data_IF_221385290202
#
_entry.id   IF_221385290202
#
_cell.length_a   1.000
_cell.length_b   1.000
_cell.length_c   1.000
_cell.angle_alpha   90.00
_cell.angle_beta   90.00
_cell.angle_gamma   90.00
#
_symmetry.space_group_name_H-M   'P 1'
#
loop_
_entity.id
_entity.type
_entity.pdbx_description
1 polymer ?
#
# COMPACT_ATOMS: atom_id res chain seq x y z
N UNK A 1 3.92 -5.61 -6.57
CA UNK A 1 5.02 -5.41 -5.29
C UNK A 1 3.85 -4.90 -4.11
N UNK A 2 4.00 -5.09 -3.09
CA UNK A 2 3.13 -4.48 -1.88
C UNK A 2 3.90 -3.90 -1.05
N UNK A 3 3.47 -2.59 -0.33
CA UNK A 3 3.30 -1.31 0.57
C UNK A 3 2.34 -1.33 1.26
N UNK A 4 3.10 -1.09 2.77
CA UNK A 4 2.72 -0.64 4.01
C UNK A 4 3.11 0.04 4.81
N UNK A 5 2.04 0.49 5.74
CA UNK A 5 2.53 1.96 6.81
C UNK A 5 3.45 0.96 7.55
N UNK A 6 4.53 1.87 8.61
CA UNK A 6 5.19 1.58 9.31
C UNK A 6 4.66 1.11 10.26
N UNK A 7 3.57 1.99 10.92
CA UNK A 7 2.74 1.80 12.19
C UNK A 7 2.04 0.81 12.13
N UNK A 8 1.55 -0.16 12.69
CA UNK A 8 0.06 -1.59 12.40
C UNK A 8 -0.77 -0.45 12.90
N UNK A 9 -2.09 -0.53 12.06
CA UNK A 9 -3.29 0.29 12.25
C UNK A 9 -4.07 -1.10 11.33
N UNK A 10 -5.40 -1.41 12.43
CA UNK A 10 -6.40 -2.06 12.30
C UNK A 10 -7.21 -1.93 10.85
N UNK A 11 -7.41 -0.72 10.51
CA UNK A 11 -8.23 0.03 9.28
C UNK A 11 -7.78 1.05 8.92
N UNK A 12 -7.89 1.69 7.45
CA UNK A 12 -7.20 2.21 6.67
C UNK A 12 -8.35 3.89 7.45
N UNK A 13 -9.17 4.09 7.73
CA UNK A 13 -9.42 5.30 8.73
C UNK A 13 -8.83 5.50 10.00
N UNK A 14 -8.03 4.61 10.27
CA UNK A 14 -6.54 4.80 11.48
C UNK A 14 -5.50 5.17 10.85
N UNK A 15 -5.25 5.41 10.03
CA UNK A 15 -3.83 5.94 9.75
C UNK A 15 -3.83 7.72 9.76
N UNK A 16 -2.99 8.18 10.08
CA UNK A 16 -2.90 9.90 10.06
C UNK A 16 -3.13 10.12 8.84
N UNK A 17 -3.41 11.44 8.29
CA UNK A 17 -3.34 12.32 6.60
C UNK A 17 -2.35 12.17 6.35
N UNK A 18 -1.14 12.30 7.03
CA UNK A 18 0.40 11.90 6.83
C UNK A 18 1.08 10.82 6.64
N UNK A 19 0.54 9.93 7.33
CA UNK A 19 1.13 8.69 6.82
C UNK A 19 -0.03 7.84 5.88
N UNK A 20 -1.21 8.53 5.42
CA UNK A 20 -1.84 8.13 4.08
C UNK A 20 -1.43 9.00 2.87
N UNK A 21 -0.57 10.41 3.15
CA UNK A 21 0.14 10.65 2.26
C UNK A 21 1.42 10.34 1.47
N UNK A 22 2.23 9.78 2.73
CA UNK A 22 2.95 9.16 2.68
C UNK A 22 3.08 7.76 2.03
N UNK A 23 2.15 6.88 2.28
CA UNK A 23 2.17 5.41 1.76
C UNK A 23 1.77 5.61 -0.20
N UNK A 24 1.22 6.70 -0.25
CA UNK A 24 0.74 7.02 -1.79
C UNK A 24 1.95 7.56 -2.16
N UNK A 25 2.78 8.42 -1.67
CA UNK A 25 4.27 8.80 -2.28
C UNK A 25 5.09 7.42 -2.46
N UNK A 26 4.98 6.81 -1.33
CA UNK A 26 6.10 5.18 -1.58
C UNK A 26 5.37 4.91 -2.83
N UNK A 27 4.08 4.66 -2.70
CA UNK A 27 3.27 3.92 -4.26
C UNK A 27 3.86 4.46 -5.51
N UNK A 28 3.89 5.28 -5.81
CA UNK A 28 3.87 6.10 -6.70
C UNK A 28 5.88 6.24 -7.47
N UNK A 29 6.78 6.04 -6.12
CA UNK A 29 7.71 6.05 -6.50
C UNK A 29 8.18 4.75 -6.78
N UNK A 30 7.67 3.74 -6.20
CA UNK A 30 7.62 2.28 -6.68
C UNK A 30 6.70 1.88 -7.98
N UNK A 31 5.65 2.54 -8.07
CA UNK A 31 5.21 2.33 -9.61
C UNK A 31 6.09 2.62 -10.41
N UNK A 32 6.19 3.66 -10.76
CA UNK A 32 7.53 4.30 -11.77
C UNK A 32 8.58 3.70 -12.13
N UNK A 33 9.22 2.57 -10.63
CA UNK A 33 10.15 1.83 -11.11
C UNK A 33 9.67 0.54 -11.58
N UNK A 34 8.86 -0.15 -11.51
CA UNK A 34 8.44 -1.26 -11.79
C UNK A 34 7.93 -0.92 -13.43
N UNK A 35 6.95 0.24 -13.78
CA UNK A 35 6.23 0.42 -14.72
C UNK A 35 7.89 0.31 -15.72
N UNK A 36 9.11 1.03 -15.09
CA UNK A 36 10.42 0.88 -16.12
C UNK A 36 10.65 -0.29 -16.37
N UNK A 37 10.52 -1.14 -15.02
CA UNK A 37 11.53 -2.55 -15.26
C UNK A 37 10.54 -3.11 -15.73
N UNK A 38 9.66 -3.66 -16.03
CA UNK A 38 8.76 -4.32 -17.02
C UNK A 38 8.48 -3.96 -18.32
N UNK A 39 9.23 -2.48 -18.79
CA UNK A 39 8.65 -1.65 -20.13
C UNK A 39 6.60 -1.48 -19.95
N UNK A 40 6.25 -1.63 -18.76
CA UNK A 40 4.33 -1.49 -18.66
C UNK A 40 4.16 0.39 -19.15
N UNK A 41 3.04 0.35 -19.56
CA UNK A 41 2.33 1.52 -19.59
C UNK A 41 1.54 1.99 -18.78
N UNK A 42 0.99 0.67 -17.81
CA UNK A 42 -0.08 1.14 -16.82
C UNK A 42 0.23 0.31 -16.03
N UNK A 43 -0.83 0.72 -14.76
CA UNK A 43 -0.04 0.24 -13.57
C UNK A 43 -1.65 0.13 -12.97
N UNK A 44 -2.03 -0.82 -12.47
CA UNK A 44 -2.70 -1.10 -11.29
C UNK A 44 -2.66 -0.77 -9.61
N UNK A 45 -3.47 0.26 -9.19
CA UNK A 45 -3.14 0.14 -7.28
C UNK A 45 -4.41 -0.31 -6.87
N UNK A 46 -4.28 -1.68 -6.05
CA UNK A 46 -5.37 -1.59 -5.27
C UNK A 46 -5.25 -2.14 -3.56
N UNK A 47 -6.13 -1.38 -2.92
CA UNK A 47 -5.98 -1.28 -1.66
C UNK A 47 -6.93 -2.55 -1.12
N UNK A 48 -6.41 -3.75 -0.16
CA UNK A 48 -7.24 -4.76 0.16
C UNK A 48 -7.17 -4.63 1.81
N UNK A 49 -8.19 -4.65 2.21
CA UNK A 49 -8.20 -4.24 3.39
C UNK A 49 -9.38 -5.58 4.36
N UNK A 50 -8.28 -6.33 4.74
CA UNK A 50 -8.42 -8.06 4.89
C UNK A 50 -9.15 -7.62 6.52
N UNK A 51 -10.36 -8.57 6.92
CA UNK A 51 -10.83 -8.60 8.34
C UNK A 51 -10.31 -9.82 8.77
N UNK A 52 -8.61 -9.48 8.93
CA UNK A 52 -8.56 -10.78 10.14
C UNK A 52 -9.08 -11.21 11.40
N UNK A 53 -10.14 -12.11 11.92
CA UNK A 53 -10.16 -12.42 12.71
C UNK A 53 -8.99 -13.48 13.61
N UNK A 54 -8.19 -12.95 14.44
CA UNK A 54 -7.22 -13.65 15.59
C UNK A 54 -5.94 -13.47 15.35
N UNK A 55 -4.89 -12.69 14.91
CA UNK A 55 -3.84 -12.23 14.88
C UNK A 55 -3.69 -10.90 14.95
N UNK A 56 -2.61 -9.75 15.58
CA UNK A 56 -2.62 -8.83 16.32
C UNK A 56 -1.93 -7.73 15.23
N UNK A 57 -1.87 -8.06 13.93
CA UNK A 57 -1.07 -7.14 13.27
C UNK A 57 -1.53 -7.24 11.50
N UNK A 58 -2.68 -6.36 11.43
CA UNK A 58 -3.50 -6.10 9.97
C UNK A 58 -2.09 -5.45 9.69
N UNK A 59 -1.54 -5.49 8.32
CA UNK A 59 -0.82 -4.33 7.87
C UNK A 59 -1.69 -3.86 6.25
N UNK A 60 -2.46 -2.76 6.35
CA UNK A 60 -3.09 -2.59 5.56
C UNK A 60 -1.82 -2.41 4.27
N UNK A 61 -2.30 -3.22 2.68
CA UNK A 61 -1.65 -3.33 1.90
C UNK A 61 -2.03 -2.98 0.23
N UNK A 62 -0.83 -2.05 -0.41
CA UNK A 62 -1.15 -1.46 -1.38
C UNK A 62 -0.75 -2.72 -2.52
N UNK A 63 -1.14 -3.34 -3.31
CA UNK A 63 -0.48 -3.89 -4.16
C UNK A 63 -1.05 -3.45 -5.04
N UNK A 64 0.42 -3.40 -5.69
CA UNK A 64 1.17 -2.95 -7.61
C UNK A 64 1.52 -4.28 -8.74
N UNK A 65 0.09 -4.00 -9.56
CA UNK A 65 0.57 -5.13 -10.49
C UNK A 65 -0.01 -4.72 -11.63
#
# INVERSE_FOLDING_TARGET
VLICPLRPVERFRDLLPEEVADLFRATQLVGNVVEQHFGGTSLTISVQVSLYTGKPVSNEVISLS
#
